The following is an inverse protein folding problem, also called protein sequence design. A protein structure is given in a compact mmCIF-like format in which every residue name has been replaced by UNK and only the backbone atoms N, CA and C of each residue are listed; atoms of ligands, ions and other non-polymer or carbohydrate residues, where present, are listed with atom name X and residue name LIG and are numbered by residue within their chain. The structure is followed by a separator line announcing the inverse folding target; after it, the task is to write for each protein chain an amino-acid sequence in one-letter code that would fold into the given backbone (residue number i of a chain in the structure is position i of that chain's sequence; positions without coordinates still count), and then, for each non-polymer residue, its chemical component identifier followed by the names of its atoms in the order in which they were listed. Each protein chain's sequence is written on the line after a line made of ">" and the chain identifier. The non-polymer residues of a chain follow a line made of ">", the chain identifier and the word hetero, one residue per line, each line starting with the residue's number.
data_IF_422925628601
#
_entry.id   IF_422925628601
#
_cell.length_a   1.000
_cell.length_b   1.000
_cell.length_c   1.000
_cell.angle_alpha   90.00
_cell.angle_beta   90.00
_cell.angle_gamma   90.00
#
_symmetry.space_group_name_H-M   'P 1'
#
loop_
_entity.id
_entity.type
_entity.pdbx_description
1 polymer ?
#
# COMPACT_ATOMS: atom_id res chain seq x y z
N UNK A 1 -12.25 0.88 -1.22
CA UNK A 1 -10.72 1.01 -1.42
C UNK A 1 -9.97 0.33 -0.45
N UNK A 2 -8.78 -0.36 -0.87
CA UNK A 2 -7.36 -0.70 0.29
C UNK A 2 -6.58 -0.48 -0.05
N UNK A 3 -6.24 0.34 1.37
CA UNK A 3 -4.41 0.98 1.13
C UNK A 3 -4.05 -0.06 2.34
N UNK A 4 -2.82 0.09 1.91
CA UNK A 4 -1.94 -0.57 2.38
C UNK A 4 -0.47 0.24 3.37
N UNK A 5 -0.03 -0.06 4.32
CA UNK A 5 0.65 0.38 5.38
C UNK A 5 2.28 -0.38 4.63
N UNK A 6 3.41 0.35 4.02
CA UNK A 6 4.45 -0.49 3.27
C UNK A 6 5.41 -0.39 4.53
N UNK A 7 6.04 -0.75 4.97
CA UNK A 7 7.78 -0.46 5.73
C UNK A 7 8.80 -0.67 4.01
N UNK A 8 9.08 0.44 3.78
CA UNK A 8 9.95 0.73 2.40
C UNK A 8 11.12 0.39 2.88
N UNK A 9 11.97 0.28 4.31
CA UNK A 9 13.05 0.00 4.41
C UNK A 9 13.18 -1.36 4.72
N UNK A 10 12.01 -2.24 5.11
CA UNK A 10 11.89 -4.19 5.06
C UNK A 10 11.31 -4.25 3.74
N UNK A 11 10.54 -3.41 3.11
CA UNK A 11 9.80 -4.42 1.73
C UNK A 11 8.18 -4.84 2.60
N UNK A 12 8.10 -5.06 4.12
CA UNK A 12 6.86 -5.39 4.13
C UNK A 12 5.97 -4.77 4.38
N UNK A 13 4.45 -5.41 4.37
CA UNK A 13 3.26 -4.73 4.52
C UNK A 13 3.25 -5.15 5.83
N UNK A 14 2.86 -4.22 6.28
CA UNK A 14 2.65 -4.24 8.30
C UNK A 14 0.88 -4.51 7.92
N UNK A 15 0.33 -3.39 7.25
CA UNK A 15 -1.34 -3.41 7.77
C UNK A 15 -2.53 -2.99 6.15
N UNK A 16 -3.59 -4.03 5.99
CA UNK A 16 -4.61 -3.25 4.84
C UNK A 16 -6.02 -2.89 5.50
N UNK A 17 -5.93 -1.55 5.15
CA UNK A 17 -6.96 -0.58 5.88
C UNK A 17 -7.91 -0.45 4.57
N UNK A 18 -9.37 0.23 4.83
CA UNK A 18 -10.10 0.77 3.93
C UNK A 18 -10.64 1.83 4.20
N UNK A 19 -9.49 2.52 4.81
CA UNK A 19 -9.75 4.45 5.05
C UNK A 19 -8.26 4.56 4.80
N UNK A 20 -7.92 6.03 3.96
CA UNK A 20 -6.91 6.63 3.89
C UNK A 20 -6.06 7.08 4.55
N UNK A 21 -7.27 8.45 5.96
CA UNK A 21 -6.62 8.62 7.01
C UNK A 21 -6.27 7.88 7.87
N UNK A 22 -6.60 6.94 8.36
CA UNK A 22 -6.49 5.75 9.04
C UNK A 22 -5.09 4.43 8.70
N UNK A 23 -4.91 4.95 7.49
CA UNK A 23 -3.51 4.69 7.10
C UNK A 23 -2.65 5.28 7.08
N UNK A 24 -2.35 6.20 6.86
CA UNK A 24 -1.60 7.63 6.73
C UNK A 24 -1.24 7.77 8.68
N UNK A 25 -2.36 7.85 9.35
CA UNK A 25 -2.40 8.29 10.72
C UNK A 25 -1.47 7.08 11.32
N UNK A 26 -1.15 5.45 10.75
CA UNK A 26 -0.76 4.31 11.53
C UNK A 26 0.69 4.51 10.89
N UNK A 27 1.12 4.95 9.53
CA UNK A 27 2.45 5.13 9.21
C UNK A 27 3.23 6.48 9.58
N UNK A 28 2.67 7.16 9.96
CA UNK A 28 2.74 8.42 10.80
C UNK A 28 3.33 7.60 12.57
N UNK A 29 2.77 7.45 13.13
CA UNK A 29 2.61 6.53 14.42
C UNK A 29 3.89 5.66 14.20
N UNK A 30 4.09 5.09 12.99
CA UNK A 30 5.14 3.11 13.00
C UNK A 30 6.15 4.76 12.75
N UNK A 31 6.23 5.21 11.88
CA UNK A 31 7.32 6.23 11.75
C UNK A 31 8.13 7.33 13.17
N UNK A 32 7.01 7.60 13.53
CA UNK A 32 7.51 8.18 15.44
C UNK A 32 7.99 7.53 15.93
N UNK A 33 7.09 5.83 16.29
CA UNK A 33 7.82 4.30 16.98
C UNK A 33 9.25 4.45 16.80
N UNK A 34 9.63 4.59 15.42
CA UNK A 34 11.28 4.24 15.13
C UNK A 34 11.88 5.78 15.21
N UNK A 35 11.56 6.70 15.52
CA UNK A 35 12.33 7.67 15.60
C UNK A 35 12.54 8.27 14.41
N UNK A 36 12.07 7.83 12.94
CA UNK A 36 11.94 7.92 11.67
C UNK A 36 13.78 7.23 10.71
N UNK A 37 14.05 6.39 12.07
CA UNK A 37 14.83 5.56 10.83
C UNK A 37 14.60 4.53 9.97
N UNK A 38 12.78 4.20 10.23
CA UNK A 38 12.38 3.57 9.27
C UNK A 38 11.19 4.39 8.25
N UNK A 39 11.14 3.89 7.17
CA UNK A 39 10.41 4.59 6.24
C UNK A 39 8.99 4.01 6.21
N UNK A 40 7.94 4.55 5.45
CA UNK A 40 6.51 3.80 5.87
C UNK A 40 5.90 4.72 4.41
N UNK A 41 5.20 3.93 3.43
CA UNK A 41 4.61 4.47 2.53
C UNK A 41 2.94 3.78 2.89
N UNK A 42 2.07 4.68 2.20
CA UNK A 42 0.57 4.21 2.21
C UNK A 42 0.16 4.19 0.58
N UNK A 43 -0.07 3.18 0.27
CA UNK A 43 0.07 2.36 -0.74
C UNK A 43 -1.68 1.85 -1.31
N UNK A 44 -2.27 2.87 -2.70
CA UNK A 44 -3.94 2.33 -2.49
C UNK A 44 -3.40 1.41 -3.62
N UNK A 45 -4.45 0.14 -3.36
CA UNK A 45 -4.56 -0.90 -4.23
C UNK A 45 -5.83 -0.39 -5.37
N UNK A 46 -5.28 -0.67 -6.26
CA UNK A 46 -6.39 -0.71 -7.84
C UNK A 46 -6.07 -2.02 -8.42
N UNK A 47 -7.34 -2.78 -8.53
CA UNK A 47 -7.30 -3.69 -9.53
C UNK A 47 -7.14 -3.24 -11.05
N UNK A 48 -6.53 -3.85 -11.34
CA UNK A 48 -6.24 -3.32 -13.06
C UNK A 48 -6.91 -4.64 -13.92
N UNK A 49 -7.80 -4.40 -14.97
CA UNK A 49 -8.58 -5.00 -15.41
C UNK A 49 -7.70 -5.22 -17.14
N UNK A 50 -6.91 -6.50 -17.27
CA UNK A 50 -6.25 -6.50 -18.32
C UNK A 50 -7.40 -6.50 -19.55
N UNK A 51 -7.88 -5.60 -20.35
CA UNK A 51 -8.86 -5.85 -21.39
C UNK A 51 -7.96 -7.03 -22.22
N UNK A 52 -8.42 -7.88 -22.68
CA UNK A 52 -8.22 -9.18 -23.67
C UNK A 52 -8.13 -8.23 -24.79
N UNK A 53 -7.13 -7.99 -25.95
CA UNK A 53 -7.03 -7.37 -27.02
C UNK A 53 -7.73 -8.45 -27.86
N UNK A 54 -9.05 -8.67 -28.40
CA UNK A 54 -9.87 -9.33 -29.12
C UNK A 54 -8.89 -9.36 -30.66
N UNK A 55 -8.35 -10.53 -30.92
CA UNK A 55 -7.76 -10.47 -32.16
C UNK A 55 -6.65 -11.84 -31.95
N UNK A 56 -6.51 -12.72 -31.31
CA UNK A 56 -5.64 -14.11 -31.40
C UNK A 56 -6.36 -15.34 -31.08
N UNK A 57 -7.44 -15.66 -31.79
CA UNK A 57 -8.20 -16.88 -31.76
C UNK A 57 -7.08 -17.89 -31.92
N UNK A 58 -7.35 -19.10 -31.29
CA UNK A 58 -7.00 -20.47 -31.37
C UNK A 58 -7.92 -20.99 -32.81
#
# INVERSE_FOLDING_TARGET
>A
MTFRVVNLTTGEILAELHRADHAVQLADTLAAEQRYEAQFAVVQLVTVYETPIRGKTP
#
